data_IF_460105280291
#
_entry.id   IF_460105280291
#
_cell.length_a   1.000
_cell.length_b   1.000
_cell.length_c   1.000
_cell.angle_alpha   90.00
_cell.angle_beta   90.00
_cell.angle_gamma   90.00
#
_symmetry.space_group_name_H-M   'P 1'
#
loop_
_entity.id
_entity.type
_entity.pdbx_description
1 polymer ?
#
# COMPACT_ATOMS: atom_id res chain seq x y z
N UNK A 1 26.36 -1.12 -0.96
CA UNK A 1 25.53 -1.25 0.62
C UNK A 1 24.07 -0.67 0.03
N UNK A 2 23.09 -0.78 0.12
CA UNK A 2 21.79 -0.22 -0.12
C UNK A 2 20.97 0.16 1.41
N UNK A 3 20.85 1.62 0.95
CA UNK A 3 19.92 2.05 2.30
C UNK A 3 18.60 1.33 3.01
N UNK A 4 18.93 0.35 4.01
CA UNK A 4 17.69 -0.08 5.13
C UNK A 4 16.63 1.09 5.34
N UNK A 5 15.29 0.94 4.81
CA UNK A 5 14.65 1.93 5.10
C UNK A 5 13.50 1.21 6.44
N UNK A 6 13.93 1.02 7.34
CA UNK A 6 13.03 0.37 8.45
C UNK A 6 12.04 1.06 8.57
N UNK A 7 10.99 0.51 8.08
CA UNK A 7 9.61 0.74 7.70
C UNK A 7 8.95 0.19 8.85
N UNK A 8 7.83 0.76 9.81
CA UNK A 8 6.98 -0.22 10.95
C UNK A 8 6.08 0.16 10.13
N UNK A 9 5.03 -1.24 9.49
CA UNK A 9 3.93 -1.54 9.07
C UNK A 9 2.95 -0.53 9.79
N UNK A 10 1.91 0.04 9.51
CA UNK A 10 0.88 0.05 10.46
C UNK A 10 0.23 -1.23 10.64
N UNK A 11 -0.28 -1.31 11.93
CA UNK A 11 -1.21 -2.60 12.37
C UNK A 11 -2.63 -2.30 11.61
N UNK A 12 -2.96 -1.11 12.12
CA UNK A 12 -4.26 -0.54 11.68
C UNK A 12 -4.96 -0.10 10.32
N UNK A 13 -4.29 -0.70 9.84
CA UNK A 13 -4.28 -0.46 8.25
C UNK A 13 -5.32 -1.48 7.54
N UNK A 14 -6.71 -1.36 7.40
CA UNK A 14 -7.58 -2.59 7.09
C UNK A 14 -7.75 -2.19 5.46
N UNK A 15 -7.20 -3.57 4.85
CA UNK A 15 -7.43 -3.31 3.70
C UNK A 15 -9.12 -4.21 3.40
N UNK A 16 -10.05 -3.25 1.98
CA UNK A 16 -11.17 -4.08 1.49
C UNK A 16 -11.13 -5.38 1.12
N UNK A 17 -11.73 -6.02 2.29
CA UNK A 17 -11.60 -7.66 1.73
C UNK A 17 -12.25 -8.25 0.29
N UNK A 18 -13.06 -7.25 -0.48
CA UNK A 18 -13.60 -7.63 -1.25
C UNK A 18 -12.76 -7.14 -2.79
N UNK A 19 -12.13 -6.32 -2.57
CA UNK A 19 -10.44 -6.21 -3.27
C UNK A 19 -8.92 -6.98 -3.17
N UNK A 20 -9.34 -8.02 -1.84
CA UNK A 20 -7.58 -8.68 -1.37
C UNK A 20 -8.09 -9.68 -1.19
N UNK A 21 -9.31 -10.25 -1.15
CA UNK A 21 -9.72 -11.92 -1.09
C UNK A 21 -8.75 -12.99 -1.45
N UNK A 22 -8.49 -12.88 -2.96
CA UNK A 22 -7.03 -13.50 -3.66
C UNK A 22 -5.81 -12.88 -3.35
N UNK A 23 -5.43 -12.17 -2.62
CA UNK A 23 -4.24 -11.20 -2.97
C UNK A 23 -3.33 -11.78 -2.43
N UNK A 24 -2.39 -12.25 -3.44
CA UNK A 24 -1.05 -13.17 -2.86
C UNK A 24 -0.28 -12.31 -1.35
N UNK A 25 -0.18 -12.95 -0.34
CA UNK A 25 0.72 -12.05 0.27
C UNK A 25 1.33 -11.52 0.08
N UNK A 26 2.72 -11.67 -1.08
CA UNK A 26 3.87 -11.68 -1.63
C UNK A 26 3.57 -9.75 -2.27
N UNK A 27 1.70 -9.52 -2.15
CA UNK A 27 1.67 -8.27 -3.04
C UNK A 27 0.82 -7.41 -1.18
N UNK A 28 0.34 -8.54 -0.75
CA UNK A 28 -0.06 -7.70 0.62
C UNK A 28 0.82 -7.10 1.28
N UNK A 29 1.84 -7.72 1.66
CA UNK A 29 2.98 -7.03 2.22
C UNK A 29 3.32 -5.44 1.53
N UNK A 30 3.84 -5.51 0.56
CA UNK A 30 4.06 -4.47 -0.34
C UNK A 30 3.24 -3.06 -0.43
N UNK A 31 1.79 -3.86 -0.29
CA UNK A 31 0.86 -3.15 -0.72
C UNK A 31 0.98 -2.04 0.84
N UNK A 32 0.55 -2.82 1.72
CA UNK A 32 0.58 -2.08 3.73
C UNK A 32 2.10 -1.51 3.93
N UNK A 33 3.03 -1.54 3.00
CA UNK A 33 4.47 -1.02 3.15
C UNK A 33 4.25 0.62 2.76
N UNK A 34 4.02 0.50 1.04
CA UNK A 34 3.55 1.83 0.31
C UNK A 34 2.39 2.47 0.80
N UNK A 35 1.14 1.84 1.26
CA UNK A 35 0.23 2.87 2.49
C UNK A 35 1.02 3.56 3.44
N UNK A 36 1.84 2.93 4.58
CA UNK A 36 2.24 3.15 5.64
C UNK A 36 3.47 4.21 5.21
N UNK A 37 3.95 4.18 3.89
CA UNK A 37 4.91 5.47 3.10
C UNK A 37 4.24 6.27 3.09
N UNK A 38 2.51 6.11 2.23
CA UNK A 38 1.87 7.39 1.82
C UNK A 38 2.16 8.10 3.03
N UNK A 39 0.99 7.55 4.19
CA UNK A 39 0.72 8.51 4.80
C UNK A 39 1.77 9.29 5.43
N UNK A 40 2.91 9.05 5.83
CA UNK A 40 4.09 10.00 6.33
C UNK A 40 4.44 10.47 5.18
N UNK A 41 4.34 10.23 4.21
CA UNK A 41 4.92 11.19 3.17
C UNK A 41 3.50 12.65 2.71
N UNK A 42 2.45 12.05 2.83
CA UNK A 42 1.36 13.24 2.50
C UNK A 42 0.95 13.57 3.63
N UNK A 43 1.36 13.25 5.11
CA UNK A 43 0.44 13.42 6.15
C UNK A 43 -0.80 13.14 6.48
N UNK A 44 -1.35 12.10 6.64
CA UNK A 44 -2.85 11.56 6.22
C UNK A 44 -3.07 10.61 6.62
N UNK A 45 -4.32 9.95 6.96
CA UNK A 45 -4.58 8.56 7.22
C UNK A 45 -4.92 7.77 5.94
N UNK A 46 -4.62 6.67 6.29
CA UNK A 46 -4.96 5.54 5.35
C UNK A 46 -6.06 5.77 4.40
N UNK A 47 -7.21 5.78 5.69
CA UNK A 47 -8.63 6.36 5.34
C UNK A 47 -8.62 7.52 4.08
N UNK A 48 -7.65 8.19 3.96
CA UNK A 48 -7.83 9.42 2.95
C UNK A 48 -6.86 9.11 1.80
N UNK A 49 -6.04 7.71 1.47
CA UNK A 49 -5.70 7.72 0.33
C UNK A 49 -6.89 6.51 -0.56
N UNK A 50 -6.90 6.56 -1.07
CA UNK A 50 -7.10 5.36 -3.10
C UNK A 50 -5.76 4.92 -3.39
N UNK A 51 -5.90 3.38 -3.19
CA UNK A 51 -5.12 2.39 -3.85
C UNK A 51 -5.38 1.84 -4.90
N UNK A 52 -4.04 1.28 -5.75
CA UNK A 52 -4.45 0.26 -6.58
C UNK A 52 -3.95 -0.53 -7.06
N UNK A 53 -4.19 -1.93 -7.07
CA UNK A 53 -3.17 -2.95 -7.98
C UNK A 53 -3.36 -3.33 -8.76
N UNK A 54 -2.28 -3.16 -9.92
CA UNK A 54 -2.72 -3.18 -11.78
C UNK A 54 -0.97 -4.84 -12.31
N UNK A 55 -1.77 -5.47 -12.81
CA UNK A 55 -0.86 -6.10 -13.24
C UNK A 55 0.04 -5.95 -14.51
N UNK A 56 1.18 -5.62 -14.60
CA UNK A 56 1.81 -5.20 -15.77
C UNK A 56 2.70 -6.52 -16.47
N UNK A 57 2.69 -6.77 -17.42
CA UNK A 57 3.49 -8.16 -18.26
C UNK A 57 4.00 -9.17 -16.84
N UNK A 58 2.76 -9.47 -15.88
CA UNK A 58 2.74 -10.61 -15.00
C UNK A 58 3.18 -9.50 -13.23
N UNK A 59 3.76 -8.68 -13.54
CA UNK A 59 4.57 -7.98 -12.47
C UNK A 59 3.34 -6.70 -12.08
N UNK A 60 3.25 -7.05 -10.04
CA UNK A 60 2.17 -6.16 -9.74
C UNK A 60 2.84 -5.15 -9.79
N UNK A 61 2.26 -3.82 -9.92
CA UNK A 61 2.34 -2.21 -9.55
C UNK A 61 1.42 -1.56 -8.80
N UNK A 62 1.99 -1.09 -7.34
CA UNK A 62 0.98 -0.93 -6.67
C UNK A 62 1.19 1.01 -6.54
N UNK A 63 -0.18 1.48 -6.73
CA UNK A 63 -0.26 2.69 -6.41
C UNK A 63 -1.26 3.67 -5.78
N UNK A 64 -0.57 4.15 -5.00
CA UNK A 64 -1.06 4.86 -3.90
C UNK A 64 -1.10 5.86 -3.89
N UNK A 65 -2.31 7.22 -3.92
CA UNK A 65 -2.24 8.79 -4.13
C UNK A 65 -3.27 8.93 -2.68
N UNK A 66 -3.31 10.47 -2.51
CA UNK A 66 -4.22 10.86 -1.87
C UNK A 66 -5.36 10.80 -2.61
N UNK A 67 -7.08 10.85 -1.64
CA UNK A 67 -8.37 11.00 -2.22
C UNK A 67 -8.16 12.16 -2.89
N UNK A 68 -8.91 12.67 -4.26
CA UNK A 68 -9.13 13.71 -4.97
C UNK A 68 -9.94 14.23 -4.25
N UNK A 69 -10.71 15.05 -3.47
CA UNK A 69 -12.01 15.94 -3.03
C UNK A 69 -12.81 16.32 -4.66
#
# INVERSE_FOLDING_TARGET
MGKIINVTIDEDIQLDPRYTKNMPDSIKQPLLITITMAMQRYDCDWRDLKWSVKYYDGQPVISVKPKED
#
